data_IF_498530288660
#
_entry.id   IF_498530288660
#
_cell.length_a   1.000
_cell.length_b   1.000
_cell.length_c   1.000
_cell.angle_alpha   90.00
_cell.angle_beta   90.00
_cell.angle_gamma   90.00
#
_symmetry.space_group_name_H-M   'P 1'
#
loop_
_entity.id
_entity.type
_entity.pdbx_description
1 polymer ?
#
# COMPACT_ATOMS: atom_id res chain seq x y z
N UNK A 1 -17.87 -1.78 -17.33
CA UNK A 1 -16.45 -1.51 -16.61
C UNK A 1 -16.03 -2.46 -15.97
N UNK A 2 -14.64 -2.00 -15.54
CA UNK A 2 -13.86 -3.58 -14.92
C UNK A 2 -14.01 -2.84 -13.47
N UNK A 3 -14.14 -3.35 -12.62
CA UNK A 3 -13.96 -2.81 -11.14
C UNK A 3 -12.81 -3.53 -10.56
N UNK A 4 -11.73 -2.47 -9.94
CA UNK A 4 -10.60 -2.90 -9.01
C UNK A 4 -11.07 -2.65 -8.18
N UNK A 5 -10.99 -3.82 -7.00
CA UNK A 5 -10.87 -3.80 -5.09
C UNK A 5 -9.83 -3.21 -4.86
N UNK A 6 -9.92 -1.95 -4.09
CA UNK A 6 -8.64 -1.38 -3.07
C UNK A 6 -8.61 -1.56 -2.31
N UNK A 7 -7.92 -2.39 -1.27
CA UNK A 7 -8.15 -2.37 0.02
C UNK A 7 -6.72 -2.07 0.55
N UNK A 8 -7.16 -0.97 1.84
CA UNK A 8 -7.05 -0.07 2.47
C UNK A 8 -6.60 -0.92 3.84
N UNK A 9 -5.23 -1.01 4.11
CA UNK A 9 -4.19 -1.16 5.18
C UNK A 9 -4.88 -0.93 6.67
N UNK A 10 -6.00 -0.30 6.90
CA UNK A 10 -6.51 0.06 8.36
C UNK A 10 -7.84 0.20 8.46
N UNK A 11 -8.20 -0.25 10.00
CA UNK A 11 -10.00 -0.38 10.18
C UNK A 11 -10.25 1.51 10.10
N UNK A 12 -11.14 1.86 9.17
CA UNK A 12 -11.51 2.90 9.28
C UNK A 12 -12.77 3.30 9.13
N UNK A 13 -13.09 4.62 9.58
CA UNK A 13 -14.98 4.94 9.34
C UNK A 13 -14.88 5.32 7.37
N UNK A 14 -16.62 5.14 7.22
CA UNK A 14 -17.03 5.63 5.91
C UNK A 14 -16.23 7.06 5.39
N UNK A 15 -16.32 8.11 6.38
CA UNK A 15 -16.27 9.20 5.76
C UNK A 15 -14.12 9.13 5.50
N UNK A 16 -13.42 8.70 6.20
CA UNK A 16 -11.72 8.09 6.14
C UNK A 16 -11.66 7.53 4.85
N UNK A 17 -12.75 6.69 4.36
CA UNK A 17 -12.41 6.12 3.24
C UNK A 17 -12.61 6.84 2.10
N UNK A 18 -13.49 7.63 1.95
CA UNK A 18 -13.89 8.47 0.71
C UNK A 18 -12.55 9.67 0.75
N UNK A 19 -12.02 10.33 2.11
CA UNK A 19 -10.83 10.90 1.93
C UNK A 19 -9.62 10.36 1.53
N UNK A 20 -9.36 8.62 1.04
CA UNK A 20 -8.49 7.87 0.30
C UNK A 20 -8.99 7.58 -0.98
N UNK A 21 -9.99 7.50 -1.26
CA UNK A 21 -10.50 7.77 -2.62
C UNK A 21 -10.51 8.78 -3.38
N UNK A 22 -10.94 9.94 -2.74
CA UNK A 22 -9.96 11.41 -3.35
C UNK A 22 -8.84 11.39 -3.87
N UNK A 23 -7.69 10.84 -3.02
CA UNK A 23 -6.28 10.92 -3.48
C UNK A 23 -6.08 10.73 -5.14
N UNK A 24 -7.02 10.39 -5.71
CA UNK A 24 -7.29 9.78 -6.83
C UNK A 24 -7.77 11.16 -7.88
N UNK A 25 -8.17 12.16 -7.26
CA UNK A 25 -8.54 13.26 -7.79
C UNK A 25 -7.66 14.16 -8.53
N UNK A 26 -7.45 13.96 -9.62
CA UNK A 26 -6.32 14.80 -10.81
C UNK A 26 -5.60 13.57 -11.58
N UNK A 27 -5.89 12.61 -11.58
CA UNK A 27 -5.64 11.13 -11.83
C UNK A 27 -6.35 11.10 -13.59
N UNK A 28 -6.23 10.77 -14.37
CA UNK A 28 -7.00 10.38 -15.18
C UNK A 28 -6.78 8.82 -15.38
N UNK A 29 -7.81 7.83 -15.87
CA UNK A 29 -8.18 6.31 -15.70
C UNK A 29 -9.13 6.72 -17.13
N UNK A 30 -8.76 5.86 -17.99
CA UNK A 30 -9.48 5.74 -18.98
C UNK A 30 -10.90 5.03 -18.66
N UNK A 31 -12.31 5.21 -19.10
CA UNK A 31 -13.57 5.27 -19.10
C UNK A 31 -13.97 3.46 -18.84
N UNK A 32 -12.76 2.60 -18.66
CA UNK A 32 -13.09 1.18 -18.18
C UNK A 32 -12.72 0.69 -16.97
N UNK A 33 -12.04 1.71 -15.88
CA UNK A 33 -12.00 0.86 -15.13
C UNK A 33 -12.95 1.84 -13.89
N UNK A 34 -13.04 1.48 -13.12
CA UNK A 34 -14.03 1.50 -11.56
C UNK A 34 -12.89 1.18 -10.58
N UNK A 35 -12.85 2.35 -9.53
CA UNK A 35 -11.89 1.49 -8.51
C UNK A 35 -13.45 1.40 -7.02
N UNK A 36 -13.14 0.64 -6.40
CA UNK A 36 -13.88 0.39 -4.89
C UNK A 36 -13.01 0.14 -4.14
N UNK A 37 -12.99 0.78 -3.12
CA UNK A 37 -12.34 1.42 -1.60
C UNK A 37 -12.68 0.09 -0.65
N UNK A 38 -12.09 -0.12 -0.30
CA UNK A 38 -12.59 -1.25 1.39
C UNK A 38 -11.32 -1.52 2.33
N UNK A 39 -11.85 -0.75 3.57
CA UNK A 39 -10.89 -1.07 4.91
C UNK A 39 -10.97 -2.57 5.25
N UNK A 40 -9.79 -3.14 5.47
CA UNK A 40 -9.92 -4.12 6.51
C UNK A 40 -10.35 -3.76 7.72
N UNK A 41 -11.22 -5.00 8.48
CA UNK A 41 -12.32 -4.87 9.34
C UNK A 41 -10.87 -4.32 10.75
N UNK A 42 -10.18 -5.56 10.88
CA UNK A 42 -9.35 -5.35 12.14
C UNK A 42 -7.58 -5.42 11.09
N UNK A 43 -6.68 -4.73 11.97
CA UNK A 43 -5.53 -4.71 11.64
C UNK A 43 -4.28 -4.53 12.20
N UNK A 44 -3.03 -4.17 12.24
CA UNK A 44 -2.15 -4.06 13.61
C UNK A 44 -2.28 -2.66 13.40
N UNK A 45 -1.99 -1.30 14.56
CA UNK A 45 -2.05 0.04 15.11
C UNK A 45 -0.75 0.17 13.96
N UNK A 46 0.32 -0.51 13.95
CA UNK A 46 1.39 0.02 12.81
C UNK A 46 1.90 -1.22 12.20
N UNK A 47 3.11 -0.95 11.23
CA UNK A 47 3.75 -1.84 10.91
C UNK A 47 5.04 -2.14 10.98
N UNK A 48 5.31 -2.47 12.54
CA UNK A 48 6.85 -1.65 13.04
C UNK A 48 7.38 -3.17 13.91
N UNK A 49 6.77 -4.17 13.55
CA UNK A 49 6.99 -6.16 14.02
C UNK A 49 6.68 -6.67 13.48
N UNK A 50 7.24 -7.96 13.70
CA UNK A 50 6.61 -9.38 13.13
C UNK A 50 5.58 -9.41 13.43
N UNK A 51 4.50 -9.10 14.57
CA UNK A 51 3.30 -9.52 15.10
C UNK A 51 2.61 -8.39 14.05
N UNK A 52 2.83 -7.47 13.62
CA UNK A 52 2.14 -6.59 13.41
C UNK A 52 1.67 -7.21 11.67
N UNK A 53 3.37 -7.48 11.01
CA UNK A 53 3.20 -7.89 9.53
C UNK A 53 2.34 -8.76 9.82
N UNK A 54 2.02 -10.37 10.44
CA UNK A 54 1.13 -11.28 10.51
C UNK A 54 -0.62 -10.99 10.45
N UNK A 55 -0.85 -9.75 11.55
CA UNK A 55 -1.85 -9.35 11.54
C UNK A 55 -2.47 -9.09 10.04
N UNK A 56 -1.81 -7.87 9.76
CA UNK A 56 -1.87 -7.39 8.15
C UNK A 56 -2.26 -8.42 7.03
N UNK A 57 -1.36 -9.33 7.12
CA UNK A 57 -1.27 -10.13 5.76
C UNK A 57 -2.70 -10.89 6.39
N UNK A 58 -2.76 -11.66 7.51
CA UNK A 58 -4.44 -11.95 7.69
C UNK A 58 -5.10 -11.17 7.23
N UNK A 59 -5.32 -9.68 7.74
CA UNK A 59 -6.68 -8.91 7.62
C UNK A 59 -6.66 -8.28 5.93
N UNK A 60 -5.88 -8.39 5.08
CA UNK A 60 -5.96 -7.63 3.97
C UNK A 60 -6.23 -9.23 3.11
N UNK A 61 -5.52 -10.44 3.81
CA UNK A 61 -6.60 -11.73 2.90
C UNK A 61 -7.79 -11.96 3.27
N UNK A 62 -8.51 -11.46 4.02
CA UNK A 62 -9.74 -11.75 4.46
C UNK A 62 -10.63 -10.52 3.69
N UNK A 63 -10.22 -9.50 3.70
CA UNK A 63 -10.31 -7.97 2.51
C UNK A 63 -10.86 -8.15 1.43
N UNK A 64 -10.07 -9.31 1.00
CA UNK A 64 -9.70 -9.74 -0.60
C UNK A 64 -9.68 -10.87 -1.14
N UNK A 65 -9.88 -12.00 -0.18
CA UNK A 65 -9.92 -13.74 -0.95
C UNK A 65 -11.29 -13.76 -1.23
N UNK A 66 -12.15 -13.13 -1.60
CA UNK A 66 -13.39 -13.34 -2.45
C UNK A 66 -13.51 -12.10 -3.37
N UNK A 67 -12.40 -11.51 -4.19
CA UNK A 67 -12.59 -10.64 -5.17
C UNK A 67 -13.18 -10.87 -6.25
N UNK A 68 -12.90 -12.26 -6.48
CA UNK A 68 -13.41 -12.85 -7.74
C UNK A 68 -14.90 -13.44 -7.99
N UNK A 69 -15.03 -13.87 -6.79
CA UNK A 69 -16.39 -13.86 -6.68
C UNK A 69 -17.16 -12.65 -6.83
N UNK A 70 -16.85 -11.87 -6.11
CA UNK A 70 -17.63 -10.53 -5.79
C UNK A 70 -17.71 -9.70 -7.49
N UNK A 71 -17.25 -9.91 -8.55
CA UNK A 71 -16.89 -10.26 -9.83
C UNK A 71 -15.95 -8.27 -10.19
N UNK A 72 -14.95 -8.52 -8.83
CA UNK A 72 -13.78 -7.66 -9.27
C UNK A 72 -12.66 -8.61 -10.35
N UNK A 73 -12.34 -7.57 -11.36
CA UNK A 73 -11.33 -7.44 -12.25
C UNK A 73 -9.70 -7.60 -11.91
N UNK A 74 -9.35 -7.24 -10.65
CA UNK A 74 -7.94 -6.94 -9.99
C UNK A 74 -8.53 -6.26 -8.72
N UNK A 75 -6.99 -6.92 -7.77
CA UNK A 75 -7.15 -5.95 -6.48
C UNK A 75 -5.58 -5.39 -6.36
N UNK A 76 -5.99 -4.60 -6.10
CA UNK A 76 -4.97 -3.12 -5.63
C UNK A 76 -4.52 -3.36 -3.57
N UNK A 77 -3.97 -3.94 -2.94
CA UNK A 77 -3.66 -3.53 -2.02
C UNK A 77 -2.74 -2.23 -1.25
N UNK A 78 -3.40 -1.35 -0.67
CA UNK A 78 -3.15 0.16 -0.87
C UNK A 78 -1.59 0.10 0.55
N UNK A 79 -0.65 -0.31 0.78
CA UNK A 79 0.49 -0.39 1.44
C UNK A 79 1.35 -0.60 0.59
N UNK A 80 2.94 0.46 1.03
CA UNK A 80 3.85 0.14 0.51
C UNK A 80 4.81 -1.53 1.06
N UNK A 81 3.78 -1.96 2.29
CA UNK A 81 4.85 -3.64 2.78
C UNK A 81 4.31 -4.84 1.95
N UNK A 82 3.26 -4.75 0.75
CA UNK A 82 2.98 -5.94 -0.38
C UNK A 82 2.24 -6.26 0.91
N UNK A 83 1.68 -6.53 2.09
CA UNK A 83 1.17 -7.39 2.23
C UNK A 83 -0.38 -8.36 1.99
N UNK A 84 0.15 -9.33 2.71
CA UNK A 84 -1.31 -9.82 1.71
C UNK A 84 -1.40 -10.66 0.70
N UNK A 85 -0.50 -9.68 -0.20
CA UNK A 85 -0.21 -9.18 -2.32
C UNK A 85 -0.03 -10.85 -2.07
N UNK A 86 1.06 -11.69 -1.84
CA UNK A 86 1.34 -13.31 -2.22
C UNK A 86 -0.08 -14.45 -1.64
N UNK A 87 -0.72 -14.23 -0.24
CA UNK A 87 -1.56 -14.66 -0.22
C UNK A 87 -2.52 -14.62 -1.05
N UNK A 88 -3.10 -13.72 -1.74
CA UNK A 88 -4.21 -13.12 -2.66
C UNK A 88 -3.80 -13.65 -3.77
N UNK A 89 -2.52 -13.44 -4.69
CA UNK A 89 -2.04 -14.58 -5.70
C UNK A 89 -2.52 -15.85 -5.58
N UNK A 90 -2.09 -16.66 -4.31
CA UNK A 90 -2.06 -18.15 -4.20
C UNK A 90 -3.60 -18.04 -4.16
N UNK A 91 -4.48 -17.46 -3.97
CA UNK A 91 -6.31 -18.06 -4.34
C UNK A 91 -6.91 -17.30 -4.89
N UNK A 92 -6.40 -16.50 -5.85
CA UNK A 92 -7.06 -15.51 -7.29
C UNK A 92 -6.58 -15.52 -8.42
N UNK A 93 -7.50 -15.82 -9.12
CA UNK A 93 -7.13 -15.90 -10.82
C UNK A 93 -6.90 -14.64 -11.50
N UNK A 94 -7.50 -13.28 -10.44
CA UNK A 94 -7.39 -12.55 -11.26
C UNK A 94 -6.04 -11.18 -10.41
N UNK A 95 -5.63 -10.50 -11.12
CA UNK A 95 -4.41 -9.59 -10.88
C UNK A 95 -4.07 -9.13 -9.41
N UNK A 96 -3.54 -9.50 -8.96
CA UNK A 96 -3.28 -8.83 -7.43
C UNK A 96 -1.89 -7.74 -7.59
N UNK A 97 -2.13 -6.28 -6.92
CA UNK A 97 -0.71 -5.76 -7.04
C UNK A 97 -0.74 -5.33 -5.49
N UNK A 98 0.65 -5.09 -5.25
CA UNK A 98 0.70 -3.78 -3.84
C UNK A 98 1.68 -2.63 -4.31
N UNK A 99 2.11 -1.21 -3.97
CA UNK A 99 3.04 -0.52 -4.55
C UNK A 99 4.25 -0.52 -4.02
N UNK A 100 4.62 -1.47 -3.20
CA UNK A 100 6.07 -1.68 -2.78
C UNK A 100 7.12 -2.11 -3.58
N UNK A 101 6.87 -3.61 -4.24
CA UNK A 101 7.60 -3.90 -5.27
C UNK A 101 7.50 -3.39 -6.58
N UNK A 102 6.16 -2.77 -6.77
CA UNK A 102 6.14 -2.12 -8.02
C UNK A 102 7.02 -0.31 -8.20
N UNK A 103 6.85 -0.14 -7.09
CA UNK A 103 7.29 1.05 -6.54
C UNK A 103 9.11 0.75 -7.37
N UNK A 104 9.57 0.09 -6.43
CA UNK A 104 10.86 -0.67 -6.95
C UNK A 104 11.27 -0.73 -8.21
N UNK A 105 10.49 -1.29 -8.77
CA UNK A 105 10.94 -1.29 -10.09
C UNK A 105 10.68 -0.60 -11.34
N UNK A 106 9.25 0.35 -10.56
CA UNK A 106 9.15 1.36 -11.67
C UNK A 106 10.44 2.59 -11.23
N UNK A 107 10.95 2.48 -10.25
CA UNK A 107 12.14 2.94 -10.28
C UNK A 107 13.65 2.85 -11.18
N UNK A 108 13.59 1.80 -11.42
CA UNK A 108 14.53 1.13 -12.17
C UNK A 108 14.28 1.51 -13.37
N UNK A 109 13.44 1.69 -13.98
CA UNK A 109 13.01 2.08 -15.34
C UNK A 109 13.51 3.49 -15.49
N UNK A 110 13.41 4.16 -13.93
CA UNK A 110 13.71 5.43 -14.48
C UNK A 110 15.19 5.90 -13.88
N UNK A 111 16.03 5.00 -13.56
CA UNK A 111 17.51 5.16 -13.36
C UNK A 111 18.03 4.10 -12.51
N UNK A 112 19.75 3.56 -12.90
CA UNK A 112 20.65 2.76 -12.35
C UNK A 112 20.83 2.31 -10.72
N UNK A 113 19.83 3.38 -10.02
CA UNK A 113 19.62 3.07 -9.00
C UNK A 113 18.36 3.90 -7.97
N UNK A 114 17.87 3.50 -6.77
CA UNK A 114 17.69 4.05 -6.31
C UNK A 114 17.17 4.28 -4.44
N UNK A 115 16.47 5.20 -4.39
CA UNK A 115 16.62 5.20 -2.82
C UNK A 115 14.84 5.48 -2.31
N UNK A 116 14.89 4.89 -0.92
CA UNK A 116 13.35 5.20 -0.14
C UNK A 116 13.52 5.99 0.83
N UNK A 117 12.48 7.13 0.69
CA UNK A 117 12.14 7.64 1.83
C UNK A 117 11.11 6.98 2.13
N UNK A 118 10.81 7.40 3.87
CA UNK A 118 9.82 6.78 4.67
C UNK A 118 9.65 7.90 6.30
N UNK A 119 8.71 7.35 6.61
CA UNK A 119 8.31 8.41 7.98
C UNK A 119 9.15 7.75 9.07
N UNK A 120 9.10 6.44 9.03
CA UNK A 120 10.21 6.22 10.76
C UNK A 120 10.77 5.18 10.07
N UNK A 121 12.39 5.28 10.61
CA UNK A 121 12.86 3.88 10.64
C UNK A 121 13.15 3.04 10.85
N UNK A 122 11.41 2.90 11.94
CA UNK A 122 10.99 1.51 12.52
C UNK A 122 10.67 0.50 11.27
N UNK A 123 10.20 1.48 10.03
CA UNK A 123 9.46 0.69 9.02
C UNK A 123 10.64 -0.10 7.99
N UNK A 124 11.79 0.11 8.15
CA UNK A 124 13.29 -0.44 7.47
C UNK A 124 13.05 -1.57 6.71
N UNK A 125 12.45 -2.51 7.58
CA UNK A 125 12.51 -4.01 7.57
C UNK A 125 11.38 -4.36 6.72
N UNK A 126 10.15 -2.96 6.08
CA UNK A 126 9.84 -3.65 5.55
C UNK A 126 10.42 -3.53 3.93
N UNK A 127 10.80 -2.79 3.84
CA UNK A 127 11.76 -2.69 2.51
C UNK A 127 13.02 -3.20 2.38
N UNK A 128 13.62 -4.00 3.27
CA UNK A 128 14.05 -4.91 3.34
C UNK A 128 13.39 -6.28 3.28
N UNK A 129 12.68 -6.29 3.39
CA UNK A 129 11.82 -7.95 2.72
C UNK A 129 11.37 -7.46 1.52
N UNK A 130 11.27 -6.68 0.87
CA UNK A 130 10.73 -6.33 -0.17
C UNK A 130 11.95 -6.22 -1.51
N UNK A 131 13.20 -5.98 -0.67
CA UNK A 131 14.19 -5.82 -1.40
C UNK A 131 15.55 -7.18 -1.21
N UNK A 132 15.02 -8.12 -0.35
CA UNK A 132 15.72 -9.61 -0.38
C UNK A 132 14.51 -10.56 -1.29
N UNK A 133 13.21 -10.39 -1.60
CA UNK A 133 12.44 -11.31 -2.17
C UNK A 133 12.34 -10.59 -3.94
N UNK A 134 12.91 -9.47 -3.84
CA UNK A 134 13.35 -9.25 -5.27
C UNK A 134 14.84 -9.46 -5.81
N UNK A 135 15.60 -9.29 -4.78
CA UNK A 135 17.32 -9.67 -5.08
C UNK A 135 17.79 -8.19 -5.04
N UNK A 136 17.17 -7.28 -5.07
CA UNK A 136 17.63 -6.03 -5.56
C UNK A 136 18.37 -5.10 -4.57
N UNK A 137 19.11 -5.84 -3.53
CA UNK A 137 19.83 -4.65 -2.59
C UNK A 137 20.80 -3.66 -2.81
N UNK A 138 21.39 -4.54 -4.11
CA UNK A 138 23.00 -4.13 -4.51
C UNK A 138 22.19 -3.12 -5.50
N UNK A 139 20.84 -2.27 -5.79
CA UNK A 139 20.07 -1.08 -6.57
C UNK A 139 19.89 -0.59 -5.70
N UNK A 140 19.77 -0.62 -4.65
CA UNK A 140 19.13 0.16 -3.47
C UNK A 140 20.04 1.04 -2.93
N UNK A 141 20.79 2.75 -3.01
CA UNK A 141 21.52 3.75 -2.80
C UNK A 141 21.09 3.58 -0.87
N UNK A 142 20.11 4.12 -0.71
CA UNK A 142 19.95 4.01 1.09
C UNK A 142 18.18 4.14 0.99
N UNK A 143 18.28 3.42 2.45
CA UNK A 143 16.36 4.00 2.90
C UNK A 143 16.69 4.68 3.99
N UNK A 144 16.21 6.07 3.75
CA UNK A 144 16.09 7.39 4.65
C UNK A 144 14.78 7.22 5.58
N UNK A 145 14.84 7.95 6.77
CA UNK A 145 13.43 8.10 7.14
C UNK A 145 13.66 9.85 7.46
N UNK A 146 12.31 10.59 7.36
CA UNK A 146 12.28 11.77 8.30
C UNK A 146 11.80 11.87 9.85
N UNK A 147 11.82 10.63 10.15
CA UNK A 147 11.67 10.60 11.97
C UNK A 147 10.35 11.39 12.25
N UNK A 148 9.38 10.89 11.59
CA UNK A 148 7.83 11.23 12.13
C UNK A 148 7.22 10.21 12.54
N UNK A 149 6.60 10.20 13.80
CA UNK A 149 5.99 9.44 14.17
C UNK A 149 4.59 8.96 13.03
N UNK A 150 4.50 7.60 12.70
CA UNK A 150 3.34 7.02 12.24
C UNK A 150 2.14 7.30 12.54
N UNK A 151 1.22 8.14 12.12
CA UNK A 151 -0.40 8.33 12.56
C UNK A 151 -1.37 8.28 11.57
N UNK A 152 -1.81 7.11 11.36
CA UNK A 152 -2.21 7.09 10.11
C UNK A 152 -3.84 8.23 10.02
N UNK A 153 -4.15 8.50 10.96
CA UNK A 153 -5.49 9.22 11.18
C UNK A 153 -5.03 10.75 10.86
N UNK A 154 -4.24 11.45 11.26
CA UNK A 154 -3.25 12.96 11.18
C UNK A 154 -2.91 12.56 9.75
N UNK A 155 -2.81 11.42 9.05
CA UNK A 155 -2.57 11.34 7.29
C UNK A 155 -3.81 12.23 6.35
N UNK A 156 -4.85 12.07 6.90
CA UNK A 156 -6.01 12.60 6.24
C UNK A 156 -6.30 14.06 6.58
N UNK A 157 -5.88 14.15 7.41
CA UNK A 157 -6.39 16.07 7.86
C UNK A 157 -6.01 17.29 6.67
N UNK A 158 -4.80 16.75 6.33
CA UNK A 158 -4.84 17.76 5.15
C UNK A 158 -3.24 18.32 5.74
N UNK A 159 -2.46 18.55 5.31
CA UNK A 159 -0.75 19.05 6.28
C UNK A 159 -0.26 20.10 5.80
N UNK A 160 -0.53 20.40 4.52
CA UNK A 160 -0.49 21.28 3.60
C UNK A 160 0.35 22.49 3.98
N UNK A 161 -0.41 23.65 4.70
CA UNK A 161 -0.03 24.87 5.71
C UNK A 161 1.08 24.55 6.72
N UNK A 162 0.98 23.52 7.48
CA UNK A 162 2.32 22.80 8.19
C UNK A 162 4.19 22.44 7.61
N UNK A 163 3.72 21.62 6.78
CA UNK A 163 5.01 21.43 5.68
C UNK A 163 5.52 22.52 4.75
N UNK A 164 4.39 23.03 4.29
CA UNK A 164 4.72 24.72 3.57
C UNK A 164 4.14 25.96 4.43
N UNK A 165 4.44 26.60 4.96
CA UNK A 165 4.38 27.50 5.93
C UNK A 165 4.76 28.64 4.97
N UNK A 166 3.90 29.93 4.26
CA UNK A 166 3.99 30.45 3.38
C UNK A 166 4.58 31.28 4.12
#
# INVERSE_FOLDING_TARGET
MQKVLVIVPFAMSGENLLLRQQQLQGLQFGDKLQFEYRAVRAGPINYSSHHDFVLADASIFEAGCRAQEQGFAAVCVDTMSDSGVAALRSVLDIPVFGPGKLSILSALMLGDRFSILTMSSRWKPLYKKALDELGLHHKCASVRAIEVSPDNQALLSGKEDDVFPL
#
